data_IF_847126850620
#
_entry.id   IF_847126850620
#
_cell.length_a   1.000
_cell.length_b   1.000
_cell.length_c   1.000
_cell.angle_alpha   90.00
_cell.angle_beta   90.00
_cell.angle_gamma   90.00
#
_symmetry.space_group_name_H-M   'P 1'
#
loop_
_entity.id
_entity.type
_entity.pdbx_description
1 polymer ?
#
# COMPACT_ATOMS: atom_id res chain seq x y z
N UNK A 1 -19.59 17.78 -12.67
CA UNK A 1 -18.54 17.34 -12.12
C UNK A 1 -19.07 15.79 -12.27
N UNK A 2 -17.68 14.62 -12.74
CA UNK A 2 -17.76 13.45 -13.45
C UNK A 2 -18.75 12.56 -12.68
N UNK A 3 -19.50 11.76 -13.41
CA UNK A 3 -20.08 10.92 -12.75
C UNK A 3 -19.33 10.03 -12.23
N UNK A 4 -18.55 9.35 -12.64
CA UNK A 4 -16.61 8.88 -11.82
C UNK A 4 -16.77 9.67 -10.43
N UNK A 5 -16.68 10.58 -10.35
CA UNK A 5 -15.92 11.33 -9.12
C UNK A 5 -17.32 11.35 -8.29
N UNK A 6 -18.51 11.39 -8.62
CA UNK A 6 -19.95 11.06 -7.73
C UNK A 6 -20.07 9.62 -7.29
N UNK A 7 -19.26 8.77 -7.47
CA UNK A 7 -18.80 7.58 -7.00
C UNK A 7 -17.99 7.69 -5.44
N UNK A 8 -17.72 8.77 -5.81
CA UNK A 8 -16.67 8.32 -4.00
C UNK A 8 -16.98 9.63 -3.19
N UNK A 9 -17.02 9.60 -1.89
CA UNK A 9 -17.21 10.63 -1.17
C UNK A 9 -16.74 11.82 -1.33
N UNK A 10 -16.96 13.01 -0.91
CA UNK A 10 -16.50 14.28 -1.09
C UNK A 10 -15.37 14.47 -0.68
N UNK A 11 -15.07 14.04 0.30
CA UNK A 11 -13.73 14.19 0.80
C UNK A 11 -12.68 13.11 -0.22
N UNK A 12 -13.30 12.22 -0.67
CA UNK A 12 -12.19 11.23 -1.52
C UNK A 12 -11.52 11.70 -2.91
N UNK A 13 -12.73 12.94 -3.30
CA UNK A 13 -12.67 13.47 -4.82
C UNK A 13 -11.44 13.66 -5.70
N UNK A 14 -10.68 14.31 -4.39
CA UNK A 14 -9.03 14.59 -4.69
C UNK A 14 -7.59 13.87 -4.07
N UNK A 15 -6.99 13.91 -4.53
CA UNK A 15 -5.16 13.62 -3.94
C UNK A 15 -5.33 11.85 -4.92
N UNK A 16 -4.49 11.21 -3.99
CA UNK A 16 -4.24 9.75 -5.18
C UNK A 16 -5.60 8.77 -4.82
N UNK A 17 -6.59 8.57 -4.07
CA UNK A 17 -7.82 8.37 -4.39
C UNK A 17 -8.45 8.10 -5.97
N UNK A 18 -8.76 9.11 -6.09
CA UNK A 18 -9.38 9.11 -7.39
C UNK A 18 -8.59 8.98 -8.46
N UNK A 19 -7.11 9.00 -8.19
CA UNK A 19 -6.20 8.42 -9.24
C UNK A 19 -6.17 6.76 -9.09
N UNK A 20 -6.07 6.61 -8.24
CA UNK A 20 -5.81 4.83 -7.76
C UNK A 20 -7.37 3.97 -8.21
N UNK A 21 -8.62 4.81 -8.27
CA UNK A 21 -9.75 4.58 -8.96
C UNK A 21 -9.30 4.72 -10.57
N UNK A 22 -8.89 5.81 -10.72
CA UNK A 22 -8.29 6.15 -12.58
C UNK A 22 -7.19 4.53 -13.07
N UNK A 23 -6.06 4.57 -12.45
CA UNK A 23 -5.49 3.54 -12.85
C UNK A 23 -5.80 1.50 -12.92
N UNK A 24 -7.26 2.00 -12.07
CA UNK A 24 -7.77 0.26 -11.94
C UNK A 24 -9.28 0.50 -12.94
N UNK A 25 -9.58 1.72 -13.70
CA UNK A 25 -11.01 1.72 -14.22
C UNK A 25 -10.70 1.11 -15.81
N UNK A 26 -11.88 0.75 -16.44
CA UNK A 26 -11.37 0.63 -18.15
C UNK A 26 -11.73 -0.77 -18.39
N UNK A 27 -10.76 -1.31 -19.27
CA UNK A 27 -10.80 -3.25 -19.69
C UNK A 27 -10.04 -3.69 -19.04
N UNK A 28 -10.14 -4.62 -18.41
CA UNK A 28 -8.75 -5.59 -18.03
C UNK A 28 -7.85 -5.78 -18.43
N UNK A 29 -7.46 -5.38 -19.76
CA UNK A 29 -6.26 -5.60 -20.37
C UNK A 29 -5.36 -4.32 -20.25
N UNK A 30 -6.27 -3.23 -20.06
CA UNK A 30 -5.25 -1.65 -20.13
C UNK A 30 -5.41 -1.65 -18.43
N UNK A 31 -6.53 -1.79 -17.56
CA UNK A 31 -5.39 -2.29 -15.92
C UNK A 31 -4.72 -2.95 -16.01
N UNK A 32 -4.51 -4.05 -16.51
CA UNK A 32 -3.39 -5.22 -16.34
C UNK A 32 -2.01 -4.39 -16.92
N UNK A 33 -1.69 -3.43 -18.18
CA UNK A 33 -1.35 -2.97 -18.49
C UNK A 33 -0.34 -2.04 -17.54
N UNK A 34 -1.45 -1.00 -17.14
CA UNK A 34 -0.94 0.08 -16.19
C UNK A 34 -0.68 -0.10 -14.74
N UNK A 35 -0.79 -1.42 -14.18
CA UNK A 35 -0.54 -2.22 -12.58
C UNK A 35 1.13 -2.58 -13.45
N UNK A 36 1.21 -3.16 -14.02
CA UNK A 36 2.48 -3.94 -14.77
C UNK A 36 3.60 -2.68 -14.94
N UNK A 37 2.66 -1.85 -15.44
CA UNK A 37 4.23 -0.76 -15.91
C UNK A 37 4.58 0.30 -14.68
N UNK A 38 4.23 -0.19 -13.67
CA UNK A 38 4.54 0.58 -12.14
C UNK A 38 5.14 -1.03 -11.38
N UNK A 39 4.97 -1.96 -12.03
CA UNK A 39 5.84 -3.26 -10.93
C UNK A 39 7.24 -3.86 -12.01
N UNK A 40 7.54 -3.58 -12.93
CA UNK A 40 8.28 -4.10 -14.31
C UNK A 40 9.87 -3.40 -13.87
N UNK A 41 10.88 -4.32 -13.85
CA UNK A 41 11.02 -5.40 -14.21
C UNK A 41 10.40 -6.53 -13.16
N UNK A 42 9.74 -6.38 -12.08
CA UNK A 42 9.52 -7.58 -11.02
C UNK A 42 8.42 -8.49 -10.99
N UNK A 43 7.54 -7.75 -11.70
CA UNK A 43 6.15 -8.84 -11.77
C UNK A 43 5.26 -8.01 -13.25
N UNK A 44 4.66 -9.08 -12.92
CA UNK A 44 3.23 -8.82 -14.47
C UNK A 44 1.95 -9.19 -13.75
N UNK A 45 0.96 -8.23 -14.07
CA UNK A 45 -0.36 -7.95 -14.05
C UNK A 45 -1.15 -8.70 -15.32
N UNK A 46 -1.61 -9.55 -15.38
CA UNK A 46 -2.60 -9.65 -16.95
C UNK A 46 -4.11 -9.54 -16.93
N UNK A 47 -4.68 -9.72 -17.67
CA UNK A 47 -6.31 -9.61 -17.56
C UNK A 47 -7.22 -10.48 -16.88
N UNK A 48 -6.35 -12.11 -16.53
CA UNK A 48 -6.89 -12.78 -15.49
C UNK A 48 -6.89 -12.41 -14.21
N UNK A 49 -5.98 -11.41 -13.99
CA UNK A 49 -5.52 -10.96 -12.09
C UNK A 49 -6.78 -10.07 -11.75
N UNK A 50 -6.84 -10.35 -10.38
CA UNK A 50 -7.43 -9.72 -9.21
C UNK A 50 -7.32 -8.24 -8.98
N UNK A 51 -7.89 -7.07 -8.92
CA UNK A 51 -7.67 -6.11 -8.34
C UNK A 51 -8.51 -5.44 -7.69
N UNK A 52 -8.40 -4.87 -6.02
CA UNK A 52 -9.52 -3.68 -5.57
C UNK A 52 -8.31 -2.61 -5.59
N UNK A 53 -9.21 -1.08 -5.90
CA UNK A 53 -10.99 -1.57 -6.14
C UNK A 53 -10.98 -1.40 -7.57
N UNK A 54 -12.34 -1.83 -8.27
CA UNK A 54 -12.08 -2.01 -9.62
C UNK A 54 -13.11 -0.30 -9.72
N UNK A 55 -12.00 0.09 -10.03
CA UNK A 55 -11.77 1.38 -10.28
C UNK A 55 -13.16 2.14 -9.91
N UNK A 56 -13.96 2.95 -10.48
CA UNK A 56 -15.04 3.67 -10.14
C UNK A 56 -16.41 2.75 -10.17
N UNK A 57 -16.40 1.31 -10.33
CA UNK A 57 -17.58 0.74 -10.36
C UNK A 57 -17.50 -0.23 -8.63
N UNK A 58 -16.53 -0.39 -8.51
CA UNK A 58 -16.08 -0.57 -7.10
C UNK A 58 -15.39 -0.02 -6.49
N UNK A 59 -15.75 0.55 -5.65
CA UNK A 59 -14.47 2.18 -4.97
C UNK A 59 -14.20 1.20 -3.47
N UNK A 60 -14.17 -0.05 -3.50
CA UNK A 60 -13.81 -0.56 -1.77
C UNK A 60 -12.16 -0.88 -2.16
N UNK A 61 -11.61 -0.28 -1.48
CA UNK A 61 -10.10 -0.42 -1.14
C UNK A 61 -10.02 -1.75 -0.47
N UNK A 62 -8.67 -2.45 -0.77
CA UNK A 62 -8.37 -3.61 0.12
C UNK A 62 -8.07 -3.76 1.22
N UNK A 63 -8.98 -4.05 2.27
CA UNK A 63 -8.58 -5.15 3.66
C UNK A 63 -8.86 -6.45 3.18
N UNK A 64 -7.40 -6.64 3.19
CA UNK A 64 -6.81 -8.25 2.74
C UNK A 64 -7.66 -9.39 3.62
N UNK A 65 -7.77 -9.55 4.83
CA UNK A 65 -8.91 -10.24 5.26
C UNK A 65 -10.30 -10.17 5.10
N UNK A 66 -10.52 -9.11 4.33
CA UNK A 66 -11.95 -8.74 3.84
C UNK A 66 -12.24 -9.36 2.18
N UNK A 67 -11.05 -9.49 1.72
CA UNK A 67 -10.69 -9.57 -0.19
C UNK A 67 -10.74 -11.04 -0.52
N UNK A 68 -12.06 -11.65 -0.30
CA UNK A 68 -11.85 -12.88 -1.45
C UNK A 68 -11.75 -13.15 -2.32
N UNK A 69 -11.77 -12.01 -3.14
CA UNK A 69 -11.39 -11.79 -4.37
C UNK A 69 -9.47 -11.95 -4.76
N UNK A 70 -8.54 -11.82 -3.67
CA UNK A 70 -7.19 -11.34 -3.58
C UNK A 70 -6.60 -12.78 -3.09
N UNK A 71 -7.22 -13.15 -1.89
CA UNK A 71 -6.72 -14.16 -0.76
C UNK A 71 -7.69 -15.14 -0.45
N UNK A 72 -7.60 -16.31 -0.25
CA UNK A 72 -8.65 -17.19 0.13
C UNK A 72 -8.96 -16.65 1.50
N UNK A 73 -10.54 -16.94 2.31
CA UNK A 73 -10.82 -16.76 3.04
C UNK A 73 -10.37 -16.37 4.28
N UNK A 74 -9.81 -18.54 4.51
CA UNK A 74 -8.90 -18.66 5.46
C UNK A 74 -7.80 -18.02 5.77
N UNK A 75 -7.61 -17.62 5.00
CA UNK A 75 -5.81 -17.05 5.20
C UNK A 75 -6.14 -15.32 5.68
N UNK A 76 -7.56 -15.07 5.09
CA UNK A 76 -8.43 -13.60 5.26
C UNK A 76 -8.23 -13.75 6.99
N UNK A 77 -8.89 -15.08 7.32
CA UNK A 77 -9.11 -14.84 8.92
C UNK A 77 -7.89 -15.35 9.64
N UNK A 78 -6.58 -15.76 9.31
CA UNK A 78 -5.36 -16.26 9.95
C UNK A 78 -4.50 -14.62 9.93
N UNK A 79 -5.09 -13.83 8.97
CA UNK A 79 -4.12 -12.34 8.67
C UNK A 79 -5.12 -11.56 10.17
N UNK A 80 -6.51 -11.84 10.35
CA UNK A 80 -7.33 -10.37 11.31
C UNK A 80 -6.58 -11.18 12.60
N UNK A 81 -7.01 -12.89 12.68
CA UNK A 81 -6.33 -13.05 14.00
C UNK A 81 -5.04 -12.90 14.53
N UNK A 82 -4.27 -12.77 13.74
CA UNK A 82 -2.76 -12.57 14.05
C UNK A 82 -2.42 -11.21 14.12
N UNK A 83 -3.24 -10.24 13.86
CA UNK A 83 -3.11 -9.08 13.92
C UNK A 83 -3.89 -8.39 15.01
N UNK A 84 -5.13 -8.76 15.29
CA UNK A 84 -6.01 -8.38 15.96
C UNK A 84 -5.84 -9.47 17.34
N UNK A 85 -6.13 -8.83 18.09
CA UNK A 85 -6.65 -9.31 19.67
C UNK A 85 -7.64 -10.02 20.19
N UNK A 86 -8.95 -8.97 19.85
CA UNK A 86 -9.80 -8.92 19.75
C UNK A 86 -10.82 -7.97 18.35
N UNK A 87 -11.40 -9.18 17.79
CA UNK A 87 -12.44 -8.91 16.30
C UNK A 87 -13.47 -8.44 17.05
N UNK A 88 -14.29 -7.83 16.50
CA UNK A 88 -15.53 -6.49 16.37
C UNK A 88 -15.54 -6.64 15.30
N UNK A 89 -16.97 -6.39 14.76
CA UNK A 89 -17.84 -5.74 13.23
C UNK A 89 -17.06 -4.23 12.72
N UNK A 90 -16.38 -3.58 13.47
CA UNK A 90 -15.64 -2.48 13.07
C UNK A 90 -14.49 -2.49 13.34
N UNK A 91 -13.60 -3.82 13.67
CA UNK A 91 -12.07 -4.20 13.71
C UNK A 91 -11.57 -3.86 11.97
N UNK A 92 -10.60 -2.55 12.09
CA UNK A 92 -9.87 -2.45 11.02
C UNK A 92 -8.45 -3.13 10.61
N UNK A 93 -8.08 -3.69 10.04
CA UNK A 93 -7.18 -4.02 9.62
C UNK A 93 -5.93 -2.95 8.29
N UNK A 94 -5.06 -2.85 8.14
CA UNK A 94 -4.47 -2.12 7.15
C UNK A 94 -5.08 -2.23 5.95
N UNK A 95 -5.68 -1.16 5.17
CA UNK A 95 -6.25 -0.90 4.16
C UNK A 95 -5.68 -0.60 2.95
N UNK A 96 -5.54 -0.86 1.68
CA UNK A 96 -4.27 -0.90 0.49
C UNK A 96 -5.10 0.09 -0.28
N UNK A 97 -4.47 1.02 -0.94
CA UNK A 97 -5.17 2.30 -2.08
C UNK A 97 -5.29 0.87 -3.54
N UNK A 98 -4.40 0.52 -3.89
CA UNK A 98 -4.56 -0.96 -4.89
C UNK A 98 -3.99 -1.72 -4.10
N UNK A 99 -4.59 -2.83 -4.20
CA UNK A 99 -4.05 -4.57 -4.46
C UNK A 99 -4.71 -5.28 -5.32
N UNK A 100 -3.31 -5.83 -5.82
CA UNK A 100 -3.24 -7.17 -7.00
C UNK A 100 -2.83 -8.33 -7.12
N UNK A 101 -3.75 -9.42 -7.70
CA UNK A 101 -2.78 -11.21 -7.55
C UNK A 101 -1.84 -10.35 -9.12
N UNK A 102 -0.48 -10.80 -8.96
CA UNK A 102 0.33 -10.55 -9.90
C UNK A 102 0.63 -12.23 -9.68
N UNK A 103 2.16 -12.05 -11.02
CA UNK A 103 3.19 -13.01 -10.89
C UNK A 103 4.60 -12.21 -10.68
N UNK A 104 4.85 -12.23 -9.47
CA UNK A 104 6.11 -11.29 -9.46
C UNK A 104 7.47 -12.36 -9.70
N UNK A 105 7.87 -11.84 -10.28
CA UNK A 105 9.59 -12.31 -11.43
C UNK A 105 10.63 -12.04 -10.34
N UNK A 106 11.28 -12.80 -9.69
CA UNK A 106 12.63 -12.86 -8.86
C UNK A 106 13.70 -13.99 -9.02
N UNK A 107 14.77 -14.00 -9.15
CA UNK A 107 16.10 -14.64 -9.51
C UNK A 107 15.77 -15.95 -10.58
N UNK A 108 14.99 -15.39 -11.82
CA UNK A 108 14.87 -15.64 -12.75
C UNK A 108 13.62 -16.61 -13.00
N UNK A 109 13.01 -16.83 -11.74
CA UNK A 109 11.57 -17.48 -12.19
C UNK A 109 10.42 -16.65 -11.92
N UNK A 110 8.99 -17.24 -12.32
CA UNK A 110 7.55 -16.41 -12.02
C UNK A 110 7.16 -16.90 -10.39
N UNK A 111 6.90 -16.53 -10.18
CA UNK A 111 5.66 -17.16 -8.57
C UNK A 111 4.28 -16.22 -8.53
N UNK A 112 3.06 -16.88 -8.16
CA UNK A 112 2.03 -16.20 -7.88
C UNK A 112 2.31 -15.74 -6.49
N UNK A 113 2.12 -14.23 -6.52
CA UNK A 113 1.90 -13.08 -5.38
C UNK A 113 1.13 -12.09 -5.49
N UNK A 114 1.31 -11.07 -4.52
CA UNK A 114 0.80 -9.92 -4.59
C UNK A 114 1.40 -8.67 -5.02
N UNK A 115 0.32 -7.50 -5.26
CA UNK A 115 0.95 -6.45 -5.37
C UNK A 115 0.25 -5.58 -4.69
N UNK A 116 0.62 -4.55 -3.84
CA UNK A 116 0.08 -3.75 -2.74
C UNK A 116 0.55 -2.63 -2.81
N UNK A 117 0.04 -1.62 -2.91
CA UNK A 117 0.00 0.05 -3.31
C UNK A 117 -0.42 1.06 -2.09
N UNK A 118 0.60 1.66 -1.70
CA UNK A 118 0.29 2.57 -0.64
C UNK A 118 0.68 4.01 -1.89
N UNK A 119 -0.40 5.10 -1.83
CA UNK A 119 -0.38 6.21 -2.58
C UNK A 119 -0.41 7.59 -1.57
N UNK A 120 0.53 8.39 -2.47
CA UNK A 120 -0.03 10.11 -1.58
C UNK A 120 0.04 10.89 -2.94
N UNK A 121 -0.39 12.19 -2.93
CA UNK A 121 -0.75 13.13 -3.76
C UNK A 121 0.04 14.51 -3.24
N UNK A 122 0.33 14.25 -1.65
CA UNK A 122 1.21 15.40 -1.60
C UNK A 122 2.23 15.11 -0.47
N UNK A 123 2.99 16.26 0.07
CA UNK A 123 4.03 16.17 0.73
C UNK A 123 3.55 15.65 2.01
N UNK A 124 2.30 16.46 2.47
CA UNK A 124 1.95 16.08 4.28
C UNK A 124 1.61 15.20 4.59
N UNK A 125 0.91 14.60 3.28
CA UNK A 125 0.65 12.80 3.95
C UNK A 125 1.37 12.17 4.15
N UNK A 126 2.88 11.98 4.07
CA UNK A 126 3.71 11.03 5.39
C UNK A 126 4.27 12.13 6.21
N UNK A 127 4.48 13.38 6.11
CA UNK A 127 4.69 14.32 7.43
C UNK A 127 4.11 14.21 8.54
N UNK A 128 2.62 13.65 8.04
CA UNK A 128 1.76 13.67 9.18
C UNK A 128 2.00 12.29 10.24
N UNK A 129 2.62 11.30 9.49
CA UNK A 129 2.81 9.71 9.56
C UNK A 129 3.70 9.63 10.73
N UNK A 130 4.89 10.54 10.49
CA UNK A 130 5.73 10.42 11.89
C UNK A 130 4.97 10.24 13.10
N UNK A 131 4.43 10.72 13.21
CA UNK A 131 2.92 10.05 14.62
C UNK A 131 2.77 9.01 14.20
N UNK A 132 2.37 8.31 16.05
CA UNK A 132 2.37 6.90 15.56
C UNK A 132 0.59 6.64 15.93
N UNK A 133 0.33 4.77 15.81
CA UNK A 133 -1.11 4.34 16.45
C UNK A 133 -1.65 5.39 17.13
N UNK A 134 -2.42 6.62 16.93
CA UNK A 134 -3.20 7.05 18.12
C UNK A 134 -4.00 6.31 18.95
N UNK A 135 -4.23 6.23 20.10
CA UNK A 135 -5.36 6.12 20.85
C UNK A 135 -6.40 7.23 21.16
N UNK A 136 -7.35 6.45 20.79
CA UNK A 136 -9.11 7.60 21.33
C UNK A 136 -8.94 7.29 22.92
N UNK A 137 -9.19 8.34 23.52
CA UNK A 137 -9.27 8.82 25.26
C UNK A 137 -10.82 8.81 25.38
N UNK A 138 -11.38 8.11 26.11
CA UNK A 138 -11.13 7.30 26.98
C UNK A 138 -10.61 5.99 26.04
N UNK A 139 -9.83 4.75 26.52
CA UNK A 139 -8.95 3.88 25.78
C UNK A 139 -9.71 3.01 26.38
N UNK A 140 -10.58 2.17 25.44
CA UNK A 140 -11.01 0.75 25.73
C UNK A 140 -10.11 -0.27 26.10
N UNK A 141 -10.33 -1.23 26.89
CA UNK A 141 -9.60 -2.36 26.84
C UNK A 141 -9.44 -3.12 25.79
N UNK A 142 -10.07 -3.40 24.77
CA UNK A 142 -9.84 -3.88 23.54
C UNK A 142 -9.30 -3.21 22.87
N UNK A 143 -8.97 -2.06 22.21
CA UNK A 143 -8.58 -0.95 22.15
C UNK A 143 -7.09 -0.83 22.72
N UNK A 144 -6.75 -0.85 23.58
CA UNK A 144 -5.51 -1.56 24.06
C UNK A 144 -5.12 -2.56 24.13
N UNK A 145 -5.63 -4.05 23.95
CA UNK A 145 -5.15 -5.25 23.40
C UNK A 145 -4.56 -4.98 22.06
N UNK A 146 -5.48 -4.69 21.11
CA UNK A 146 -5.23 -4.47 19.90
C UNK A 146 -4.35 -3.57 19.48
N UNK A 147 -3.57 -2.19 20.73
CA UNK A 147 -2.52 -1.80 20.22
C UNK A 147 -1.29 -2.78 20.57
N UNK A 148 -1.73 -3.43 21.55
CA UNK A 148 -0.38 -4.51 22.30
C UNK A 148 -0.12 -5.15 21.40
N UNK A 149 -1.22 -6.07 20.44
CA UNK A 149 -0.61 -7.50 19.84
C UNK A 149 -0.37 -6.73 18.98
N UNK A 150 -0.81 -5.24 17.86
CA UNK A 150 -0.19 -4.92 16.88
C UNK A 150 1.71 -4.76 16.88
N UNK A 151 1.88 -4.10 18.27
CA UNK A 151 3.10 -3.89 18.80
C UNK A 151 4.09 -5.17 18.27
N UNK A 152 3.33 -6.28 19.16
CA UNK A 152 4.47 -7.17 19.18
C UNK A 152 4.10 -7.81 17.73
N UNK A 153 3.20 -8.15 16.59
CA UNK A 153 3.40 -8.12 15.50
C UNK A 153 4.65 -7.76 14.83
N UNK A 154 5.02 -6.23 14.72
CA UNK A 154 5.74 -5.32 14.51
C UNK A 154 7.25 -5.49 15.06
N UNK A 155 7.47 -6.05 16.39
CA UNK A 155 8.46 -6.54 16.48
C UNK A 155 9.00 -7.86 16.21
N UNK A 156 7.99 -8.86 15.92
CA UNK A 156 8.27 -10.22 15.34
C UNK A 156 8.99 -9.57 13.69
N UNK A 157 8.11 -8.88 13.04
CA UNK A 157 8.82 -8.60 12.30
C UNK A 157 10.06 -8.04 12.29
N UNK A 158 10.39 -7.12 13.09
CA UNK A 158 11.79 -6.18 12.79
C UNK A 158 12.86 -7.30 12.72
N UNK A 159 12.82 -8.28 13.77
CA UNK A 159 13.35 -9.25 13.87
C UNK A 159 13.47 -10.45 12.53
N UNK A 160 12.51 -10.91 11.85
CA UNK A 160 12.42 -11.56 10.72
C UNK A 160 13.05 -11.02 9.88
N UNK A 161 12.89 -9.48 9.59
CA UNK A 161 13.00 -8.70 8.46
C UNK A 161 14.50 -8.55 8.81
N UNK A 162 15.60 -7.95 9.68
CA UNK A 162 16.85 -8.00 9.99
C UNK A 162 17.57 -9.34 9.71
N UNK A 163 16.50 -10.53 10.41
CA UNK A 163 17.67 -11.82 10.35
C UNK A 163 17.53 -11.87 8.22
N UNK A 164 16.47 -11.61 7.83
CA UNK A 164 16.41 -12.52 6.62
C UNK A 164 16.98 -11.37 5.35
N UNK A 165 17.14 -9.96 5.42
CA UNK A 165 17.65 -9.05 4.77
C UNK A 165 18.69 -8.63 5.14
N UNK A 166 19.51 -8.77 6.44
CA UNK A 166 20.66 -8.47 6.74
C UNK A 166 20.83 -7.05 7.13
N UNK A 167 20.01 -6.05 7.15
CA UNK A 167 20.21 -5.17 7.50
C UNK A 167 18.97 -4.45 9.10
N UNK A 168 19.74 -3.78 10.02
CA UNK A 168 19.14 -3.29 11.13
C UNK A 168 17.53 -3.30 10.61
N UNK A 169 16.15 -3.27 11.53
CA UNK A 169 14.99 -2.61 11.12
C UNK A 169 14.71 -2.34 12.48
N UNK A 170 13.98 -1.25 12.24
CA UNK A 170 13.38 -0.25 13.58
C UNK A 170 11.71 0.52 13.29
N UNK A 171 10.95 -0.90 13.07
CA UNK A 171 9.73 -0.35 12.83
C UNK A 171 9.11 -0.28 13.67
N UNK A 172 7.86 0.66 13.85
CA UNK A 172 7.23 0.50 15.13
C UNK A 172 5.52 1.26 14.84
N UNK A 173 5.17 0.56 16.05
CA UNK A 173 3.83 1.22 16.09
C UNK A 173 3.18 2.57 16.67
N UNK A 174 4.57 3.12 16.91
CA UNK A 174 4.52 4.51 17.57
C UNK A 174 4.61 5.71 17.06
N UNK A 175 5.24 5.21 15.80
CA UNK A 175 6.08 6.34 14.77
C UNK A 175 6.20 5.63 13.15
N UNK A 176 5.98 6.33 12.23
CA UNK A 176 6.19 5.97 11.04
C UNK A 176 4.97 5.16 10.98
N UNK A 177 3.57 4.39 11.32
CA UNK A 177 2.66 3.80 11.71
C UNK A 177 2.92 3.27 10.11
N UNK A 178 2.31 3.87 9.43
CA UNK A 178 1.86 3.45 8.23
C UNK A 178 2.45 2.56 7.69
N UNK A 179 3.65 3.20 7.09
CA UNK A 179 4.86 2.10 6.52
C UNK A 179 5.62 1.30 7.02
N UNK A 180 5.49 1.21 9.09
CA UNK A 180 5.75 0.20 9.48
C UNK A 180 5.05 -1.49 9.47
N UNK A 181 3.35 -0.71 9.21
CA UNK A 181 2.27 -1.61 9.10
C UNK A 181 2.25 -2.65 7.77
N UNK A 182 2.71 -1.43 6.42
CA UNK A 182 2.72 -2.20 5.12
C UNK A 182 4.04 -3.12 5.18
N UNK A 183 5.68 -2.85 5.58
CA UNK A 183 6.25 -3.75 5.74
C UNK A 183 5.96 -4.75 6.55
N UNK A 184 5.15 -4.88 7.52
CA UNK A 184 5.14 -5.71 8.66
C UNK A 184 3.89 -6.81 8.23
N UNK A 185 3.03 -6.30 7.21
CA UNK A 185 1.93 -7.10 6.16
C UNK A 185 2.47 -7.67 5.43
N UNK A 186 3.17 -7.23 4.88
CA UNK A 186 3.92 -8.00 3.33
C UNK A 186 4.99 -8.93 3.80
N UNK A 187 5.51 -8.69 5.18
CA UNK A 187 5.88 -10.15 5.83
C UNK A 187 5.39 -11.15 6.32
N UNK A 188 4.08 -10.50 6.63
CA UNK A 188 3.43 -11.92 7.01
C UNK A 188 2.85 -12.67 5.71
N UNK A 189 2.60 -11.88 4.99
CA UNK A 189 2.40 -12.56 3.49
C UNK A 189 3.17 -13.19 2.84
N UNK A 190 4.65 -12.97 2.85
CA UNK A 190 5.72 -13.94 2.94
C UNK A 190 5.72 -15.11 3.63
N UNK A 191 5.16 -15.09 5.10
CA UNK A 191 5.12 -16.55 5.99
C UNK A 191 4.06 -17.19 5.34
N UNK A 192 3.26 -16.52 4.74
CA UNK A 192 1.39 -17.47 4.58
C UNK A 192 2.05 -18.06 2.99
N UNK A 193 3.56 -17.66 2.18
CA UNK A 193 3.53 -18.42 1.23
C UNK A 193 3.66 -17.28 -0.33
N UNK A 194 2.89 -16.35 -0.02
CA UNK A 194 3.21 -15.09 -1.37
C UNK A 194 4.19 -14.57 -1.12
N UNK A 195 4.92 -14.19 -2.45
CA UNK A 195 5.44 -12.85 -3.04
C UNK A 195 5.12 -12.00 -2.70
N UNK A 196 5.76 -10.76 -2.35
CA UNK A 196 4.76 -9.12 -2.65
C UNK A 196 5.62 -8.27 -2.62
N UNK A 197 5.36 -7.52 -4.11
CA UNK A 197 5.53 -6.30 -4.30
C UNK A 197 4.70 -5.12 -3.90
N UNK A 198 5.41 -4.22 -2.99
CA UNK A 198 5.05 -3.04 -1.94
C UNK A 198 5.57 -2.05 -2.89
N UNK A 199 4.42 -1.32 -3.30
CA UNK A 199 4.81 0.37 -4.05
C UNK A 199 4.34 0.88 -3.29
N UNK A 200 5.20 1.97 -3.23
CA UNK A 200 5.29 3.67 -2.49
C UNK A 200 4.54 4.25 -3.98
N UNK A 201 3.73 4.75 -4.73
CA UNK A 201 3.39 5.65 -5.42
C UNK A 201 3.26 7.22 -4.95
N UNK A 202 3.83 7.61 -5.97
CA UNK A 202 3.64 9.25 -6.06
C UNK A 202 2.78 9.48 -7.01
N UNK A 203 1.61 10.27 -6.56
CA UNK A 203 1.02 10.57 -8.00
C UNK A 203 1.93 12.17 -8.13
N UNK A 204 2.40 12.33 -9.01
CA UNK A 204 3.09 13.86 -10.33
C UNK A 204 1.50 14.69 -9.97
N UNK A 205 2.08 16.11 -9.93
CA UNK A 205 1.42 17.16 -10.77
C UNK A 205 -0.04 17.37 -10.24
N UNK A 206 -0.26 16.38 -8.58
CA UNK A 206 -1.69 16.90 -8.10
C UNK A 206 -1.91 18.16 -7.37
N UNK A 207 -1.91 19.17 -8.39
CA UNK A 207 -1.76 20.84 -8.64
C UNK A 207 -3.50 21.01 -7.73
N UNK A 208 -4.36 20.11 -7.85
CA UNK A 208 -5.32 20.39 -6.56
C UNK A 208 -5.03 19.88 -4.98
N UNK A 209 -4.75 19.35 -4.88
CA UNK A 209 -4.09 19.33 -3.63
C UNK A 209 -3.43 20.44 -2.98
N UNK A 210 -2.43 21.66 -3.83
CA UNK A 210 -2.03 22.77 -3.28
C UNK A 210 -2.59 23.31 -2.26
N UNK A 211 -1.85 23.47 -1.40
CA UNK A 211 -2.58 24.59 0.08
C UNK A 211 -1.37 25.29 0.52
N UNK A 212 -1.10 26.37 -0.39
CA UNK A 212 0.50 27.10 -0.28
C UNK A 212 1.28 26.59 0.43
N UNK A 213 2.17 27.21 1.26
CA UNK A 213 3.74 26.58 1.80
C UNK A 213 3.42 25.50 2.61
N UNK A 214 1.96 24.88 3.02
CA UNK A 214 1.90 24.01 3.89
C UNK A 214 1.61 22.68 3.14
N UNK A 215 1.25 22.41 1.99
CA UNK A 215 0.63 21.37 1.67
C UNK A 215 1.27 21.51 -0.12
N UNK A 216 1.95 21.17 -0.78
CA UNK A 216 2.33 20.95 -2.08
C UNK A 216 2.43 19.28 -3.00
N UNK A 217 1.87 19.63 -4.00
CA UNK A 217 1.93 18.36 -4.92
C UNK A 217 3.50 18.30 -5.10
N UNK A 218 4.00 16.77 -5.44
CA UNK A 218 5.40 16.24 -5.88
C UNK A 218 5.06 16.72 -7.08
N UNK A 219 6.34 17.66 -7.84
CA UNK A 219 6.71 18.02 -9.35
C UNK A 219 7.26 16.85 -10.09
N UNK A 220 8.13 15.93 -9.17
CA UNK A 220 8.67 15.07 -9.97
C UNK A 220 9.19 14.01 -9.04
N UNK A 221 9.53 12.86 -10.16
CA UNK A 221 10.09 11.67 -9.36
C UNK A 221 11.19 11.56 -8.02
N UNK A 222 12.10 12.58 -7.91
CA UNK A 222 12.89 12.89 -7.39
C UNK A 222 12.38 13.24 -6.31
N UNK A 223 11.71 14.06 -5.92
CA UNK A 223 11.18 14.95 -5.06
C UNK A 223 10.33 13.50 -3.89
N UNK A 224 9.51 12.70 -5.09
CA UNK A 224 8.73 11.71 -4.11
C UNK A 224 9.74 11.02 -3.13
N UNK A 225 10.63 10.10 -4.32
CA UNK A 225 11.52 9.84 -3.79
C UNK A 225 12.27 9.98 -2.69
N UNK A 226 13.05 11.08 -2.72
CA UNK A 226 13.66 11.33 -1.04
C UNK A 226 12.42 11.42 -0.36
N UNK A 227 11.63 12.05 -0.41
CA UNK A 227 10.51 11.91 0.66
C UNK A 227 10.40 10.36 1.28
N UNK A 228 10.09 9.73 0.49
CA UNK A 228 10.19 8.15 0.43
C UNK A 228 11.15 7.30 1.40
N UNK A 229 12.68 8.39 0.93
CA UNK A 229 13.78 7.54 1.74
C UNK A 229 13.95 8.04 2.99
N UNK A 230 13.75 9.87 3.21
CA UNK A 230 14.22 10.61 4.10
C UNK A 230 13.19 9.86 5.41
N UNK A 231 11.81 9.46 5.33
CA UNK A 231 10.83 9.03 6.05
C UNK A 231 11.28 7.65 6.47
N UNK A 232 11.53 6.72 5.84
CA UNK A 232 12.03 5.50 5.78
C UNK A 232 13.24 5.25 6.67
N UNK A 233 14.05 6.59 5.71
CA UNK A 233 15.49 6.47 7.05
C UNK A 233 15.68 5.87 8.41
N UNK A 234 14.72 6.31 9.47
CA UNK A 234 14.72 6.04 10.82
C UNK A 234 14.67 4.40 10.75
N UNK A 235 13.75 3.95 10.00
CA UNK A 235 13.43 2.30 10.35
C UNK A 235 14.02 1.39 9.41
N UNK A 236 15.09 1.49 8.56
CA UNK A 236 15.52 0.83 7.69
C UNK A 236 16.54 0.93 6.75
N UNK A 237 17.22 0.45 6.19
CA UNK A 237 18.40 1.13 5.12
C UNK A 237 17.89 1.66 3.91
N UNK A 238 18.23 2.69 3.31
CA UNK A 238 17.48 2.88 1.86
C UNK A 238 18.03 1.80 0.95
N UNK A 239 18.99 1.05 1.01
CA UNK A 239 19.17 -0.16 0.44
C UNK A 239 18.10 -1.39 0.23
N UNK A 240 16.92 -1.06 0.68
CA UNK A 240 15.61 -2.49 0.60
C UNK A 240 15.25 -1.62 -0.32
N UNK A 241 15.07 -0.52 -0.81
CA UNK A 241 13.87 0.18 -1.45
C UNK A 241 14.65 -0.33 -2.90
N UNK A 242 13.26 -0.70 -4.20
CA UNK A 242 14.17 -0.96 -5.46
C UNK A 242 15.19 -2.34 -5.69
N UNK A 243 15.03 -3.29 -4.80
CA UNK A 243 15.69 -4.56 -4.73
C UNK A 243 14.50 -5.59 -4.41
N UNK A 244 15.15 -6.92 -4.81
CA UNK A 244 14.40 -8.32 -4.24
C UNK A 244 14.88 -8.59 -3.01
N UNK A 245 14.49 -8.81 -2.39
CA UNK A 245 14.86 -9.66 -0.42
C UNK A 245 14.32 -11.24 -0.94
N UNK A 246 15.21 -11.91 -0.44
CA UNK A 246 14.68 -13.75 -0.66
C UNK A 246 14.02 -13.89 0.78
N UNK A 247 13.05 -14.18 0.80
CA UNK A 247 12.50 -14.34 2.85
C UNK A 247 12.23 -15.65 2.61
N UNK A 248 11.80 -16.60 3.17
CA UNK A 248 10.98 -18.08 3.48
C UNK A 248 11.19 -18.55 1.90
N UNK A 249 11.80 -18.61 1.58
CA UNK A 249 11.88 -18.98 -0.10
C UNK A 249 10.68 -17.87 -1.24
N UNK A 250 10.49 -16.84 -0.53
CA UNK A 250 9.25 -16.22 -1.28
C UNK A 250 9.97 -14.65 -1.87
N UNK A 251 9.63 -13.55 -2.57
CA UNK A 251 10.56 -12.93 -2.47
C UNK A 251 9.77 -11.30 -2.06
N UNK A 252 10.21 -10.58 -1.34
CA UNK A 252 9.76 -9.27 -1.28
C UNK A 252 10.22 -8.17 -1.92
N UNK A 253 9.94 -7.51 -2.20
CA UNK A 253 9.81 -6.55 -3.77
C UNK A 253 9.58 -4.91 -3.35
N UNK A 254 10.21 -4.18 -2.34
CA UNK A 254 9.58 -2.75 -2.03
C UNK A 254 10.32 -1.67 -3.37
N UNK A 255 8.78 -1.18 -3.91
CA UNK A 255 9.48 -0.58 -4.84
C UNK A 255 9.24 1.62 -4.60
N UNK A 256 9.91 2.36 -4.78
CA UNK A 256 9.08 3.63 -5.11
C UNK A 256 8.68 3.99 -6.34
N UNK A 257 7.84 4.26 -6.73
CA UNK A 257 7.05 4.32 -7.94
C UNK A 257 6.31 6.12 -8.20
N UNK A 258 6.48 6.52 -9.35
CA UNK A 258 5.81 8.09 -9.30
C UNK A 258 5.00 7.60 -11.18
N UNK A 259 3.94 8.42 -10.98
CA UNK A 259 3.10 8.28 -12.03
C UNK A 259 2.36 9.85 -11.85
N UNK A 260 2.07 10.39 -13.02
CA UNK A 260 1.17 11.66 -13.77
C UNK A 260 0.11 10.89 -14.21
N UNK A 261 -1.02 11.04 -13.56
CA UNK A 261 -2.33 10.93 -13.65
C UNK A 261 -3.09 12.63 -14.01
N UNK A 262 -3.41 13.07 -14.95
CA UNK A 262 -3.92 14.71 -14.93
C UNK A 262 -5.33 14.61 -14.14
N UNK A 263 -5.70 15.59 -13.40
CA UNK A 263 -7.40 15.67 -12.61
C UNK A 263 -8.35 15.79 -13.81
N UNK A 264 -7.85 16.94 -14.70
CA UNK A 264 -8.81 16.94 -16.08
C UNK A 264 -9.13 16.02 -16.38
N UNK A 265 -8.54 15.10 -16.63
CA UNK A 265 -8.29 13.50 -17.23
C UNK A 265 -9.73 12.88 -16.81
N UNK A 266 -9.49 12.43 -15.63
CA UNK A 266 -10.56 12.00 -14.57
C UNK A 266 -11.93 13.14 -14.42
N UNK A 267 -11.64 14.18 -14.50
CA UNK A 267 -12.65 15.29 -14.66
C UNK A 267 -13.74 15.12 -16.14
N UNK A 268 -12.64 14.51 -16.73
CA UNK A 268 -13.20 14.58 -18.56
C UNK A 268 -13.91 12.66 -18.87
N UNK A 269 -13.74 12.06 -17.80
CA UNK A 269 -14.20 10.42 -18.13
C UNK A 269 -13.89 9.98 -18.80
N UNK A 270 -12.73 10.55 -19.88
CA UNK A 270 -12.52 9.79 -20.90
C UNK A 270 -11.08 8.85 -21.17
N UNK A 271 -11.43 8.19 -21.28
CA UNK A 271 -10.67 7.23 -21.46
C UNK A 271 -9.98 7.16 -22.81
N UNK A 272 -8.22 7.17 -22.84
CA UNK A 272 -7.70 7.66 -24.04
C UNK A 272 -7.59 6.60 -25.30
#
# INVERSE_FOLDING_TARGET
MTEFLDKLGPKERKGSKPRCHWLTHGSSEHVAERLTSLIEPWGRVTSKDRWMPEGFVNTEEAQLHRAPKLLDPEMGKQLQDWWLAVVSGNSKTPNWDIASTCTVSANGRGKPGLLLLESKAHTEELNKEDTGKSLRHPVSENSQRNHLRIGKCIQDANLALTEGTGFSWSLSRDRNYQMSNRFTWSLKLIELGFSVILVYLGFLNATEMDKGKKQRHFADHAEWQSLVKSHSAPLFSEKVWDASWALNGQALIPLIRSIDISYAKILAGREA
#
